data_IF_897327398762
#
_entry.id   IF_897327398762
#
_cell.length_a   1.000
_cell.length_b   1.000
_cell.length_c   1.000
_cell.angle_alpha   90.00
_cell.angle_beta   90.00
_cell.angle_gamma   90.00
#
_symmetry.space_group_name_H-M   'P 1'
#
loop_
_entity.id
_entity.type
_entity.pdbx_description
1 polymer ?
#
# COMPACT_ATOMS: atom_id res chain seq x y z
N UNK A 1 7.33 7.93 -25.51
CA UNK A 1 8.52 6.74 -25.29
C UNK A 1 9.11 7.82 -24.44
N UNK A 2 9.03 6.94 -22.85
CA UNK A 2 9.63 7.64 -21.65
C UNK A 2 11.36 6.98 -21.92
N UNK A 3 12.12 7.89 -21.58
CA UNK A 3 13.80 7.13 -21.91
C UNK A 3 13.51 6.24 -20.14
N UNK A 4 14.29 5.49 -20.43
CA UNK A 4 14.56 4.47 -18.88
C UNK A 4 15.78 4.55 -18.26
N UNK A 5 16.25 5.30 -17.43
CA UNK A 5 17.33 5.78 -16.81
C UNK A 5 18.66 5.04 -16.73
N UNK A 6 20.19 5.17 -17.09
CA UNK A 6 20.84 4.28 -17.50
C UNK A 6 21.42 3.73 -16.09
N UNK A 7 21.12 2.42 -15.69
CA UNK A 7 21.06 1.60 -14.46
C UNK A 7 22.59 1.30 -13.82
N UNK A 8 23.84 1.85 -14.38
CA UNK A 8 25.23 1.95 -14.11
C UNK A 8 25.30 3.35 -12.75
N UNK A 9 24.51 4.35 -13.05
CA UNK A 9 25.07 5.86 -12.73
C UNK A 9 23.71 6.43 -12.18
N UNK A 10 22.56 5.54 -11.65
CA UNK A 10 21.65 6.78 -11.04
C UNK A 10 22.04 6.81 -9.27
N UNK A 11 21.56 7.79 -8.99
CA UNK A 11 21.55 8.73 -7.70
C UNK A 11 20.28 7.99 -7.03
N UNK A 12 20.66 7.88 -5.84
CA UNK A 12 19.03 7.79 -5.22
C UNK A 12 18.00 8.10 -5.25
N UNK A 13 17.77 9.53 -5.80
CA UNK A 13 16.87 10.19 -6.30
C UNK A 13 15.87 9.54 -7.72
N UNK A 14 17.21 8.94 -8.31
CA UNK A 14 16.85 8.43 -9.54
C UNK A 14 16.06 7.12 -9.58
N UNK A 15 16.14 6.49 -8.39
CA UNK A 15 15.52 5.64 -8.25
C UNK A 15 14.12 5.69 -7.78
N UNK A 16 14.12 6.76 -6.65
CA UNK A 16 12.66 6.86 -6.24
C UNK A 16 11.78 7.69 -7.36
N UNK A 17 12.20 8.64 -8.09
CA UNK A 17 11.78 9.00 -9.45
C UNK A 17 11.15 8.26 -10.15
N UNK A 18 12.50 7.20 -10.68
CA UNK A 18 11.70 5.80 -11.57
C UNK A 18 10.47 4.75 -10.53
N UNK A 19 10.52 5.08 -9.60
CA UNK A 19 9.40 4.50 -8.97
C UNK A 19 8.16 4.74 -8.81
N UNK A 20 8.43 6.61 -8.51
CA UNK A 20 7.36 7.00 -8.38
C UNK A 20 6.79 7.26 -9.90
N UNK A 21 7.17 7.40 -10.89
CA UNK A 21 6.94 7.26 -12.04
C UNK A 21 5.88 5.55 -12.83
N UNK A 22 6.82 4.87 -12.18
CA UNK A 22 5.96 3.27 -12.13
C UNK A 22 4.92 3.35 -11.65
N UNK A 23 4.62 3.99 -10.16
CA UNK A 23 3.16 4.43 -9.69
C UNK A 23 2.20 4.89 -10.28
N UNK A 24 2.94 5.97 -11.24
CA UNK A 24 2.08 6.62 -12.10
C UNK A 24 1.27 6.58 -12.90
N UNK A 25 2.32 5.08 -13.70
CA UNK A 25 2.03 5.18 -14.87
C UNK A 25 0.70 3.91 -14.51
N UNK A 26 1.16 2.82 -13.85
CA UNK A 26 0.14 2.11 -13.86
C UNK A 26 -1.32 2.03 -13.09
N UNK A 27 -1.71 2.80 -12.60
CA UNK A 27 -3.28 3.36 -12.37
C UNK A 27 -4.23 4.71 -12.68
N UNK A 28 -4.72 4.11 -14.12
CA UNK A 28 -5.17 4.51 -14.35
C UNK A 28 -7.02 3.97 -14.34
N UNK A 29 -8.07 4.52 -13.09
CA UNK A 29 -8.74 5.19 -13.83
C UNK A 29 -9.32 6.11 -12.62
N UNK A 30 -8.88 6.33 -11.41
CA UNK A 30 -9.66 6.89 -10.61
C UNK A 30 -8.51 7.52 -9.51
N UNK A 31 -7.40 7.69 -10.57
CA UNK A 31 -6.02 8.09 -9.14
C UNK A 31 -6.10 9.47 -8.96
N UNK A 32 -6.17 9.90 -10.68
CA UNK A 32 -5.93 11.65 -10.87
C UNK A 32 -6.69 12.47 -10.12
N UNK A 33 -7.32 12.45 -9.17
CA UNK A 33 -8.47 13.03 -8.44
C UNK A 33 -7.91 13.11 -6.81
N UNK A 34 -7.36 12.33 -6.81
CA UNK A 34 -6.31 11.88 -5.11
C UNK A 34 -5.25 12.56 -5.10
N UNK A 35 -4.13 13.23 -5.65
CA UNK A 35 -3.30 14.02 -5.01
C UNK A 35 -3.93 15.19 -4.27
N UNK A 36 -4.69 15.79 -4.15
CA UNK A 36 -5.83 16.46 -3.38
C UNK A 36 -5.92 15.41 -1.96
N UNK A 37 -6.21 14.01 -1.99
CA UNK A 37 -6.84 13.24 -1.05
C UNK A 37 -5.82 13.15 0.25
N UNK A 38 -4.21 13.13 -0.72
CA UNK A 38 -3.30 12.07 0.35
C UNK A 38 -3.18 13.11 1.75
N UNK A 39 -3.56 14.63 1.27
CA UNK A 39 -3.33 15.71 2.52
C UNK A 39 -3.85 15.45 4.09
N UNK A 40 -4.67 14.85 3.88
CA UNK A 40 -5.04 14.22 5.66
C UNK A 40 -5.74 12.90 5.75
N UNK A 41 -5.04 11.97 6.52
CA UNK A 41 -5.52 10.47 6.49
C UNK A 41 -5.93 11.37 8.21
N UNK A 42 -7.39 11.64 7.86
CA UNK A 42 -8.13 11.49 8.89
C UNK A 42 -8.60 9.86 9.66
N UNK A 43 -8.13 9.35 10.36
CA UNK A 43 -8.71 8.58 10.95
C UNK A 43 -10.12 8.46 11.50
N UNK A 44 -11.16 7.89 10.86
CA UNK A 44 -12.00 8.11 11.64
C UNK A 44 -12.54 6.85 12.71
N UNK A 45 -12.80 7.39 13.32
CA UNK A 45 -13.49 6.86 14.85
C UNK A 45 -14.14 5.92 14.02
N UNK A 46 -13.41 3.67 14.74
CA UNK A 46 -14.15 3.11 14.66
C UNK A 46 -13.94 2.52 13.01
N UNK A 47 -12.96 2.62 12.14
CA UNK A 47 -13.17 2.02 10.94
C UNK A 47 -11.48 0.94 11.66
N UNK A 48 -11.42 -0.30 10.65
CA UNK A 48 -10.74 -0.88 11.26
C UNK A 48 -8.99 -0.93 10.35
N UNK A 49 -8.49 -1.36 10.64
CA UNK A 49 -6.92 -1.40 9.96
C UNK A 49 -6.41 -2.79 9.36
N UNK A 50 -5.95 -2.79 7.93
CA UNK A 50 -5.66 -3.83 7.34
C UNK A 50 -3.79 -3.46 7.27
N UNK A 51 -3.51 -4.61 7.04
CA UNK A 51 -1.45 -4.53 7.19
C UNK A 51 -1.43 -5.94 6.09
N UNK A 52 -0.44 -5.45 4.99
CA UNK A 52 0.32 -6.39 4.54
C UNK A 52 1.47 -6.58 4.16
N UNK A 53 2.25 -7.18 4.58
CA UNK A 53 3.79 -6.50 4.71
C UNK A 53 4.50 -7.58 3.94
N UNK A 54 5.47 -7.52 3.10
CA UNK A 54 5.72 -8.53 2.14
C UNK A 54 7.51 -7.90 1.67
N UNK A 55 8.55 -8.82 1.30
CA UNK A 55 9.95 -8.69 1.10
C UNK A 55 9.64 -8.45 -0.25
N UNK A 56 10.14 -7.13 -1.11
CA UNK A 56 10.25 -7.13 -2.54
C UNK A 56 9.07 -6.58 -2.85
N UNK A 57 9.42 -5.38 -3.74
CA UNK A 57 8.08 -4.78 -3.89
C UNK A 57 7.14 -5.31 -5.30
N UNK A 58 7.46 -6.54 -5.75
CA UNK A 58 6.76 -6.89 -6.86
C UNK A 58 5.34 -8.16 -5.77
N UNK A 59 5.52 -8.71 -4.93
CA UNK A 59 4.51 -9.24 -4.07
C UNK A 59 3.74 -7.95 -3.53
N UNK A 60 4.39 -6.92 -2.96
CA UNK A 60 3.63 -5.80 -2.25
C UNK A 60 2.60 -5.19 -3.22
N UNK A 61 3.10 -5.00 -4.48
CA UNK A 61 2.45 -4.05 -5.42
C UNK A 61 0.88 -5.38 -5.90
N UNK A 62 1.20 -6.47 -5.89
CA UNK A 62 0.11 -7.53 -6.10
C UNK A 62 -1.23 -7.53 -4.98
N UNK A 63 -0.64 -7.48 -3.72
CA UNK A 63 -1.29 -7.51 -2.57
C UNK A 63 -2.13 -6.14 -2.63
N UNK A 64 -1.70 -4.99 -2.97
CA UNK A 64 -2.29 -4.04 -2.93
C UNK A 64 -3.26 -3.64 -4.08
N UNK A 65 -3.10 -3.98 -5.17
CA UNK A 65 -4.29 -4.78 -6.03
C UNK A 65 -5.55 -5.35 -5.72
N UNK A 66 -4.92 -6.64 -5.36
CA UNK A 66 -6.04 -7.49 -4.80
C UNK A 66 -6.65 -6.96 -3.81
N UNK A 67 -5.82 -6.02 -2.72
CA UNK A 67 -6.81 -5.42 -1.73
C UNK A 67 -7.72 -4.61 -1.71
N UNK A 68 -7.56 -3.67 -2.83
CA UNK A 68 -8.51 -2.66 -3.22
C UNK A 68 -9.79 -3.44 -4.51
N UNK A 69 -9.13 -4.37 -4.95
CA UNK A 69 -10.21 -5.36 -5.61
C UNK A 69 -11.34 -5.98 -5.31
N UNK A 70 -10.61 -6.62 -4.24
CA UNK A 70 -11.63 -7.37 -3.27
C UNK A 70 -12.97 -6.86 -2.75
N UNK A 71 -12.94 -5.79 -1.76
CA UNK A 71 -13.20 -4.54 -1.24
C UNK A 71 -13.65 -3.29 -1.32
N UNK A 72 -14.48 -2.51 -0.76
CA UNK A 72 -14.78 -1.42 -0.72
C UNK A 72 -13.49 -0.89 0.70
N UNK A 73 -12.68 -0.46 0.24
CA UNK A 73 -11.19 -0.37 1.40
C UNK A 73 -10.51 0.56 0.73
N UNK A 74 -9.78 1.46 1.35
CA UNK A 74 -8.79 2.60 1.18
C UNK A 74 -7.41 2.78 0.81
N UNK A 75 -6.57 2.46 0.76
CA UNK A 75 -5.11 2.75 0.40
C UNK A 75 -4.71 3.87 1.58
N UNK A 76 -4.35 3.22 2.51
CA UNK A 76 -3.87 4.76 3.47
C UNK A 76 -2.26 4.92 3.60
N UNK A 77 -1.41 4.19 3.41
CA UNK A 77 0.09 3.88 3.21
C UNK A 77 1.03 3.02 3.29
N UNK A 78 1.67 3.32 2.34
CA UNK A 78 3.24 2.28 2.34
C UNK A 78 4.12 2.55 3.08
N UNK A 79 4.76 1.89 3.98
CA UNK A 79 5.80 2.01 4.72
C UNK A 79 6.63 0.88 4.23
N UNK A 80 7.97 1.65 4.28
CA UNK A 80 9.26 0.71 3.83
C UNK A 80 10.74 0.71 4.77
N UNK A 81 11.01 0.45 5.44
CA UNK A 81 11.93 0.03 6.42
C UNK A 81 13.26 -0.54 6.11
N UNK A 82 13.68 -0.33 4.81
CA UNK A 82 14.25 -0.80 4.24
C UNK A 82 14.51 -2.83 4.41
N UNK A 83 15.82 -3.44 3.36
CA UNK A 83 15.84 -4.82 3.14
C UNK A 83 14.88 -5.60 2.47
N UNK A 84 14.08 -4.43 2.03
CA UNK A 84 12.98 -4.70 1.01
C UNK A 84 11.83 -5.35 1.47
N UNK A 85 11.80 -5.08 2.98
CA UNK A 85 10.44 -4.74 3.86
C UNK A 85 9.76 -3.53 3.48
N UNK A 86 7.86 -3.78 3.21
CA UNK A 86 7.17 -3.00 2.58
C UNK A 86 5.95 -3.55 3.40
N UNK A 87 5.40 -2.85 4.12
CA UNK A 87 4.23 -3.29 4.51
C UNK A 87 3.21 -2.23 4.11
N UNK A 88 2.06 -2.84 3.42
CA UNK A 88 0.76 -1.68 2.90
C UNK A 88 -0.32 -1.45 4.16
N UNK A 89 -0.99 -0.38 4.48
CA UNK A 89 -1.81 -0.37 5.42
C UNK A 89 -2.94 0.23 4.56
N UNK A 90 -4.29 -0.57 4.77
CA UNK A 90 -5.25 -0.23 4.61
C UNK A 90 -6.21 0.45 5.49
N UNK A 91 -7.43 1.33 4.67
CA UNK A 91 -8.49 1.15 6.05
C UNK A 91 -10.25 0.87 5.42
N UNK A 92 -11.40 0.51 6.28
CA UNK A 92 -12.52 0.26 6.11
C UNK A 92 -13.22 -0.28 7.31
N UNK A 93 -14.51 -0.54 6.74
CA UNK A 93 -15.62 -1.24 7.41
C UNK A 93 -14.48 -3.16 7.49
N UNK A 94 -14.73 -3.35 8.96
CA UNK A 94 -14.36 -4.67 9.52
C UNK A 94 -14.24 -6.30 8.61
N UNK A 95 -15.75 -6.03 7.69
CA UNK A 95 -16.12 -7.39 6.73
C UNK A 95 -14.97 -6.74 5.61
N UNK A 96 -15.10 -5.56 5.67
CA UNK A 96 -14.51 -5.01 3.93
C UNK A 96 -13.21 -5.47 4.17
N UNK A 97 -11.96 -4.94 5.29
CA UNK A 97 -10.76 -5.12 5.59
C UNK A 97 -10.17 -6.55 5.79
N UNK A 98 -11.18 -7.28 6.24
CA UNK A 98 -11.08 -8.61 6.49
C UNK A 98 -10.66 -9.44 5.06
N UNK A 99 -12.52 -9.06 4.61
CA UNK A 99 -11.92 -9.87 2.96
C UNK A 99 -10.92 -8.82 2.18
N UNK A 100 -10.09 -7.81 2.23
CA UNK A 100 -9.18 -7.27 1.25
C UNK A 100 -8.20 -8.11 1.93
N UNK A 101 -7.61 -8.20 3.33
CA UNK A 101 -6.60 -9.02 3.52
C UNK A 101 -6.26 -10.28 3.16
N UNK A 102 -7.14 -11.06 3.01
CA UNK A 102 -7.22 -12.65 3.02
C UNK A 102 -6.82 -12.12 1.82
N UNK A 103 -7.68 -11.66 0.73
CA UNK A 103 -7.06 -11.49 -1.16
C UNK A 103 -5.76 -11.36 -0.93
N UNK A 104 -5.20 -9.79 -0.35
CA UNK A 104 -4.05 -9.81 -0.80
C UNK A 104 -2.61 -10.77 0.12
N UNK A 105 -3.26 -11.49 0.68
CA UNK A 105 -2.16 -12.38 1.77
C UNK A 105 -2.31 -13.41 0.68
N UNK A 106 -3.29 -13.81 0.47
CA UNK A 106 -3.11 -15.09 -1.55
C UNK A 106 -2.49 -14.65 -2.28
N UNK A 107 -2.74 -13.45 -2.71
CA UNK A 107 -1.84 -13.08 -4.16
C UNK A 107 -0.26 -12.64 -3.53
N UNK A 108 -0.09 -11.93 -2.80
CA UNK A 108 1.14 -11.84 -2.38
C UNK A 108 2.00 -13.26 -2.44
N UNK A 109 1.77 -14.11 -1.65
CA UNK A 109 2.42 -15.32 -1.16
C UNK A 109 2.57 -16.51 -2.62
N UNK A 110 1.36 -16.14 -3.86
CA UNK A 110 1.70 -16.63 -4.91
C UNK A 110 3.08 -15.63 -6.22
N UNK A 111 2.83 -14.18 -5.66
CA UNK A 111 3.93 -13.60 -6.75
C UNK A 111 5.28 -13.37 -5.95
N UNK A 112 5.80 -13.54 -4.22
CA UNK A 112 6.78 -13.34 -4.04
C UNK A 112 6.63 -13.79 -2.32
N UNK A 113 7.45 -12.87 -1.37
CA UNK A 113 7.62 -14.21 -0.08
C UNK A 113 6.66 -12.87 1.07
N UNK A 114 6.12 -13.08 1.25
CA UNK A 114 4.60 -12.37 2.15
C UNK A 114 5.10 -12.47 3.74
N UNK A 115 5.84 -11.70 4.54
CA UNK A 115 6.17 -11.79 5.50
C UNK A 115 5.35 -11.62 6.41
N UNK A 116 3.64 -10.99 6.57
CA UNK A 116 2.91 -10.80 7.83
C UNK A 116 1.44 -10.39 7.20
N UNK A 117 0.30 -10.50 7.19
CA UNK A 117 -1.11 -10.21 7.04
C UNK A 117 -1.67 -10.07 8.21
N UNK A 118 -2.26 -9.15 8.53
CA UNK A 118 -3.13 -8.80 9.89
C UNK A 118 -4.18 -7.79 9.62
N UNK A 119 -4.86 -7.80 10.71
CA UNK A 119 -6.39 -7.02 10.81
C UNK A 119 -6.68 -6.53 12.20
N UNK A 120 -6.48 -4.82 12.25
CA UNK A 120 -6.83 -4.79 13.88
C UNK A 120 -8.32 -3.83 13.35
N UNK A 121 -9.30 -4.83 14.19
CA UNK A 121 -11.08 -4.63 13.62
C UNK A 121 -10.98 -2.71 14.17
N UNK A 122 -10.89 -2.30 15.47
CA UNK A 122 -11.07 -1.19 16.12
C UNK A 122 -9.75 -0.41 16.71
N UNK A 123 -8.86 -0.48 16.21
CA UNK A 123 -7.21 0.36 17.07
C UNK A 123 -7.97 1.94 17.59
N UNK A 124 -7.41 2.54 18.46
CA UNK A 124 -7.43 3.54 19.17
C UNK A 124 -7.12 4.73 18.68
N UNK A 125 -7.89 5.91 18.11
CA UNK A 125 -7.73 6.58 16.89
C UNK A 125 -6.60 7.55 17.27
N UNK A 126 -5.99 7.84 18.58
CA UNK A 126 -4.88 8.87 18.63
C UNK A 126 -3.78 7.61 18.45
N UNK A 127 -3.58 6.33 18.56
CA UNK A 127 -2.37 5.61 17.87
C UNK A 127 -2.27 5.77 16.84
N UNK A 128 -3.49 5.30 15.66
CA UNK A 128 -3.89 5.49 14.63
C UNK A 128 -3.37 6.71 13.88
N UNK A 129 -3.65 7.87 14.62
CA UNK A 129 -3.00 9.12 14.05
C UNK A 129 -1.36 9.59 13.92
N UNK A 130 -0.87 9.07 15.46
CA UNK A 130 0.63 9.29 15.08
C UNK A 130 1.43 8.30 14.45
N UNK A 131 1.28 6.94 13.93
CA UNK A 131 1.77 5.61 13.56
C UNK A 131 1.46 5.80 11.79
N UNK A 132 0.51 6.57 11.28
CA UNK A 132 -0.38 5.90 9.75
C UNK A 132 -1.00 7.57 9.16
N UNK A 133 -0.98 8.53 10.13
CA UNK A 133 -1.15 9.68 9.65
C UNK A 133 0.32 10.67 9.26
#
# INVERSE_FOLDING_TARGET
MVQTPDKRNGTPEDVSDFLDSQLTFDFRSNLVHTSKTIKEFRPMKGEAIGLIETKGLVAQMEAADAMLKAANVQLVKQINIGGAFITTVIKGDVGSVRAAVDAGAAAASQCGELVSAHMIPRPEANLIEKFIG
#
